data_IF_101259244576
#
_entry.id   IF_101259244576
#
_cell.length_a   1.000
_cell.length_b   1.000
_cell.length_c   1.000
_cell.angle_alpha   90.00
_cell.angle_beta   90.00
_cell.angle_gamma   90.00
#
_symmetry.space_group_name_H-M   'P 1'
#
loop_
_entity.id
_entity.type
_entity.pdbx_description
1 polymer ?
#
# COMPACT_ATOMS: atom_id res chain seq x y z
N UNK A 1 -0.47 1.59 -27.19
CA UNK A 1 -0.96 1.46 -25.57
C UNK A 1 -1.59 0.27 -25.55
N UNK A 2 -1.34 -0.69 -24.89
CA UNK A 2 -2.38 -1.80 -23.98
C UNK A 2 -4.15 -0.89 -23.79
N UNK A 3 -5.03 -1.49 -24.49
CA UNK A 3 -6.47 -1.64 -23.63
C UNK A 3 -6.34 -1.00 -22.57
N UNK A 4 -6.55 -0.55 -22.13
CA UNK A 4 -6.97 -0.50 -20.82
C UNK A 4 -8.63 -0.99 -20.02
N UNK A 5 -8.85 -1.98 -19.42
CA UNK A 5 -10.58 -2.37 -19.16
C UNK A 5 -10.30 -2.36 -17.65
N UNK A 6 -11.45 -1.76 -17.42
CA UNK A 6 -12.04 -1.29 -15.86
C UNK A 6 -12.73 -2.39 -15.78
N UNK A 7 -12.63 -2.90 -14.49
CA UNK A 7 -13.66 -4.30 -13.62
C UNK A 7 -14.02 -3.75 -12.63
N UNK A 8 -14.53 -4.95 -11.90
CA UNK A 8 -14.87 -4.91 -10.43
C UNK A 8 -14.92 -6.10 -9.84
N UNK A 9 -14.65 -6.24 -8.31
CA UNK A 9 -14.58 -7.63 -8.29
C UNK A 9 -15.40 -7.41 -6.52
N UNK A 10 -16.12 -8.71 -5.96
CA UNK A 10 -16.53 -8.28 -4.64
C UNK A 10 -16.20 -8.96 -3.62
N UNK A 11 -15.62 -8.16 -2.27
CA UNK A 11 -14.50 -8.97 -1.60
C UNK A 11 -15.58 -9.62 -0.43
N UNK A 12 -15.18 -10.51 0.56
CA UNK A 12 -15.69 -11.55 1.38
C UNK A 12 -17.12 -10.39 1.98
N UNK A 13 -17.00 -9.63 2.61
CA UNK A 13 -17.85 -8.32 3.23
C UNK A 13 -18.58 -7.66 2.28
N UNK A 14 -18.65 -8.07 1.22
CA UNK A 14 -19.52 -7.05 0.23
C UNK A 14 -19.23 -6.13 -0.50
N UNK A 15 -18.02 -6.01 -0.03
CA UNK A 15 -17.36 -4.63 -0.47
C UNK A 15 -16.81 -4.44 -2.18
N UNK A 16 -17.39 -3.52 -3.18
CA UNK A 16 -16.87 -3.55 -4.48
C UNK A 16 -15.45 -2.94 -4.49
N UNK A 17 -14.13 -3.97 -5.23
CA UNK A 17 -13.23 -3.32 -5.16
C UNK A 17 -13.11 -3.48 -6.82
N UNK A 18 -12.40 -2.12 -7.50
CA UNK A 18 -12.31 -1.98 -8.58
C UNK A 18 -11.30 -1.74 -9.29
N UNK A 19 -10.98 -2.74 -10.02
CA UNK A 19 -9.47 -2.30 -10.75
C UNK A 19 -9.40 -2.02 -12.46
N UNK A 20 -8.07 -1.80 -12.90
CA UNK A 20 -8.28 -1.73 -14.20
C UNK A 20 -6.81 -2.76 -14.37
N UNK A 21 -7.19 -3.31 -16.00
CA UNK A 21 -7.00 -4.28 -16.54
C UNK A 21 -6.13 -4.17 -17.50
N UNK A 22 -4.78 -4.30 -17.45
CA UNK A 22 -3.67 -3.96 -19.37
C UNK A 22 -2.82 -5.30 -19.15
N UNK A 23 -2.35 -4.82 -20.66
CA UNK A 23 -1.41 -6.11 -21.10
C UNK A 23 -1.57 -7.22 -20.63
N UNK A 24 -1.35 -8.18 -21.53
CA UNK A 24 -1.06 -9.90 -21.75
C UNK A 24 -0.03 -10.77 -21.22
N UNK A 25 0.00 -12.07 -20.56
CA UNK A 25 1.09 -12.90 -20.24
C UNK A 25 0.26 -13.34 -18.77
N UNK A 26 1.48 -13.50 -18.17
CA UNK A 26 0.97 -14.16 -16.34
C UNK A 26 0.90 -12.98 -15.90
N UNK A 27 -0.38 -12.85 -14.53
CA UNK A 27 -0.94 -12.25 -13.68
C UNK A 27 -0.38 -11.28 -12.73
N UNK A 28 -0.10 -9.90 -12.54
CA UNK A 28 0.51 -9.32 -11.50
C UNK A 28 -0.29 -8.45 -11.39
N UNK A 29 -0.47 -7.72 -9.64
CA UNK A 29 -1.22 -7.48 -9.04
C UNK A 29 -0.98 -6.28 -8.61
N UNK A 30 -1.40 -5.49 -8.97
CA UNK A 30 -0.13 -3.70 -7.80
C UNK A 30 -1.09 -3.26 -6.85
N UNK A 31 -0.61 -3.56 -6.01
CA UNK A 31 -0.74 -2.69 -4.44
C UNK A 31 -0.15 -1.49 -4.51
N UNK A 32 -1.26 -0.28 -4.31
CA UNK A 32 -0.87 0.81 -3.95
C UNK A 32 -0.64 0.86 -2.50
N UNK A 33 0.20 2.12 -2.15
CA UNK A 33 0.66 2.86 -1.07
C UNK A 33 -0.35 3.59 -0.48
N UNK A 34 -0.19 4.38 0.86
CA UNK A 34 -0.72 5.28 1.32
C UNK A 34 -1.02 6.68 0.22
N UNK A 35 -2.58 6.82 0.09
CA UNK A 35 -2.77 8.64 -0.62
C UNK A 35 -3.02 8.56 -2.19
N UNK A 36 -2.72 6.67 -2.52
CA UNK A 36 -2.38 6.73 -4.23
C UNK A 36 -4.30 5.74 -3.75
N UNK A 37 -4.07 5.96 -5.50
CA UNK A 37 -5.45 4.89 -6.25
C UNK A 37 -4.73 4.32 -7.23
N UNK A 38 -5.46 4.00 -7.95
CA UNK A 38 -5.47 3.62 -9.36
C UNK A 38 -4.56 3.70 -10.56
N UNK A 39 -4.88 5.17 -10.38
CA UNK A 39 -4.74 6.45 -11.41
C UNK A 39 -3.59 6.96 -10.91
N UNK A 40 -3.36 7.10 -9.93
CA UNK A 40 -1.61 7.26 -9.52
C UNK A 40 -0.55 7.31 -10.74
N UNK A 41 0.51 8.65 -10.86
CA UNK A 41 1.00 8.71 -12.09
C UNK A 41 2.22 7.70 -11.77
N UNK A 42 2.61 7.31 -10.87
CA UNK A 42 3.71 6.54 -10.63
C UNK A 42 3.92 4.77 -10.57
N UNK A 43 2.48 4.61 -10.21
CA UNK A 43 2.31 3.21 -10.27
C UNK A 43 1.46 3.29 -11.50
N UNK A 44 0.86 3.65 -11.98
CA UNK A 44 0.48 3.86 -13.72
C UNK A 44 1.66 3.58 -14.81
N UNK A 45 3.36 4.63 -14.12
CA UNK A 45 3.99 3.97 -15.33
C UNK A 45 4.61 2.74 -14.84
N UNK A 46 4.31 2.36 -13.88
CA UNK A 46 4.80 0.67 -13.30
C UNK A 46 4.18 0.17 -14.13
N UNK A 47 2.86 0.16 -13.74
CA UNK A 47 1.75 -0.76 -14.74
C UNK A 47 1.76 -0.52 -16.14
N UNK A 48 2.29 0.80 -16.89
CA UNK A 48 2.61 0.28 -18.49
C UNK A 48 3.96 -0.10 -18.71
N UNK A 49 5.02 0.21 -17.91
CA UNK A 49 6.36 -0.95 -17.99
C UNK A 49 5.75 -2.65 -18.26
N UNK A 50 4.77 -2.79 -17.57
CA UNK A 50 4.99 -4.38 -16.74
C UNK A 50 3.80 -5.10 -18.03
N UNK A 51 3.04 -4.28 -18.25
CA UNK A 51 2.13 -5.02 -19.36
C UNK A 51 2.50 -5.10 -20.66
N UNK A 52 3.65 -5.05 -21.08
CA UNK A 52 4.50 -5.14 -22.14
C UNK A 52 4.76 -6.78 -21.56
N UNK A 53 4.63 -7.29 -20.75
CA UNK A 53 4.83 -9.00 -20.76
C UNK A 53 3.76 -9.64 -19.82
N UNK A 54 2.96 -9.03 -19.06
CA UNK A 54 2.21 -9.14 -18.02
C UNK A 54 0.82 -8.91 -18.45
N UNK A 55 -0.15 -9.45 -17.82
CA UNK A 55 -1.63 -9.31 -17.63
C UNK A 55 -1.45 -8.56 -16.36
N UNK A 56 -1.74 -6.87 -16.18
CA UNK A 56 -1.52 -6.18 -14.87
C UNK A 56 -2.72 -5.84 -14.74
N UNK A 57 -3.06 -5.97 -12.61
CA UNK A 57 -4.06 -5.33 -12.42
C UNK A 57 -3.97 -4.04 -11.75
N UNK A 58 -4.14 -3.78 -12.00
CA UNK A 58 -4.29 -2.44 -10.78
C UNK A 58 -5.18 -1.45 -10.29
N UNK A 59 -5.67 -2.50 -8.85
CA UNK A 59 -6.90 -1.67 -8.30
C UNK A 59 -6.46 -0.93 -7.11
N UNK A 60 -7.79 -0.21 -6.99
CA UNK A 60 -8.12 0.64 -5.45
C UNK A 60 -8.23 -0.25 -4.64
N UNK A 61 -7.42 0.11 -3.35
CA UNK A 61 -7.20 -0.27 -2.36
C UNK A 61 -8.93 -0.10 -1.68
N UNK A 62 -9.63 -0.67 -0.56
CA UNK A 62 -10.91 -0.48 -0.14
C UNK A 62 -10.68 1.34 0.70
N UNK A 63 -11.82 1.50 0.64
CA UNK A 63 -11.58 3.48 0.59
C UNK A 63 -11.07 4.38 -0.03
N UNK A 64 -10.29 4.08 -1.38
CA UNK A 64 -9.63 4.56 -2.28
C UNK A 64 -10.14 4.70 -3.41
N UNK A 65 -9.99 5.31 -4.30
CA UNK A 65 -10.68 5.51 -6.17
C UNK A 65 -12.05 4.98 -5.61
N UNK A 66 -12.42 4.58 -6.49
CA UNK A 66 -13.59 4.00 -6.62
C UNK A 66 -14.49 2.71 -6.29
N UNK A 67 -13.18 2.22 -5.34
CA UNK A 67 -13.91 1.29 -4.35
C UNK A 67 -14.52 1.21 -3.37
N UNK A 68 -15.33 0.64 -2.77
CA UNK A 68 -16.24 0.62 -1.51
C UNK A 68 -15.45 0.79 0.00
N UNK A 69 -16.11 1.14 0.67
CA UNK A 69 -15.36 0.97 1.84
C UNK A 69 -16.73 1.08 3.29
N UNK A 70 -16.35 -0.83 3.10
CA UNK A 70 -17.36 -1.26 4.28
C UNK A 70 -16.28 -1.57 5.79
N UNK A 71 -17.41 -0.55 6.48
CA UNK A 71 -16.85 -0.42 8.26
C UNK A 71 -17.54 -1.78 8.56
N UNK A 72 -16.91 -1.95 9.88
CA UNK A 72 -15.66 -1.73 10.52
C UNK A 72 -14.45 -1.79 9.86
N UNK A 73 -13.84 -0.99 9.35
CA UNK A 73 -12.05 -1.32 8.71
C UNK A 73 -11.84 -2.64 9.53
N UNK A 74 -10.78 -3.50 9.24
CA UNK A 74 -9.79 -4.28 9.46
C UNK A 74 -8.60 -4.22 8.63
N UNK A 75 -7.74 -5.20 8.73
CA UNK A 75 -6.47 -5.53 8.03
C UNK A 75 -6.84 -6.78 7.22
N UNK A 76 -7.74 -7.78 7.93
CA UNK A 76 -8.03 -9.15 7.64
C UNK A 76 -9.27 -8.69 6.15
N UNK A 77 -10.06 -7.19 5.92
CA UNK A 77 -10.58 -7.21 4.79
C UNK A 77 -9.93 -7.14 3.53
N UNK A 78 -8.73 -6.29 3.42
CA UNK A 78 -7.94 -5.74 2.42
C UNK A 78 -6.97 -7.23 2.00
N UNK A 79 -6.84 -8.02 3.18
CA UNK A 79 -6.05 -9.37 2.95
C UNK A 79 -7.58 -10.06 1.94
N UNK A 80 -8.77 -10.19 1.97
CA UNK A 80 -10.02 -10.63 1.55
C UNK A 80 -9.88 -9.83 0.04
N UNK A 81 -9.87 -8.30 -0.01
CA UNK A 81 -9.93 -7.63 -1.06
C UNK A 81 -8.65 -8.30 -2.12
N UNK A 82 -7.01 -8.62 -2.11
CA UNK A 82 -6.45 -8.72 -2.64
C UNK A 82 -6.80 -9.92 -2.99
N UNK A 83 -6.72 -11.08 -2.02
CA UNK A 83 -7.49 -12.36 -2.58
C UNK A 83 -8.29 -12.54 -3.61
N UNK A 84 -9.52 -11.39 -3.89
CA UNK A 84 -10.81 -11.57 -4.36
C UNK A 84 -10.07 -11.20 -5.81
N UNK A 85 -9.09 -9.90 -6.24
CA UNK A 85 -8.41 -9.49 -7.38
C UNK A 85 -7.88 -10.74 -7.79
N UNK A 86 -6.73 -11.73 -6.75
CA UNK A 86 -5.99 -12.93 -7.00
C UNK A 86 -6.84 -13.85 -7.42
N UNK A 87 -8.29 -14.02 -7.58
CA UNK A 87 -9.23 -14.87 -8.21
C UNK A 87 -9.76 -14.60 -9.60
N UNK A 88 -9.68 -12.94 -9.85
CA UNK A 88 -10.05 -12.18 -10.95
C UNK A 88 -8.96 -12.85 -11.89
N UNK A 89 -7.68 -12.61 -11.46
CA UNK A 89 -6.75 -12.64 -11.99
C UNK A 89 -6.15 -14.39 -12.79
N UNK A 90 -7.39 -14.91 -12.42
CA UNK A 90 -7.10 -16.25 -12.76
C UNK A 90 -6.54 -17.44 -11.42
N UNK A 91 -6.55 -16.77 -10.37
CA UNK A 91 -6.52 -17.95 -9.09
C UNK A 91 -5.14 -17.53 -8.62
N UNK A 92 -3.76 -17.61 -9.45
CA UNK A 92 -2.59 -17.12 -9.17
C UNK A 92 -1.98 -15.82 -9.51
N UNK A 93 -1.46 -15.51 -8.76
CA UNK A 93 -0.57 -13.73 -9.58
C UNK A 93 0.40 -13.72 -8.67
N UNK A 94 1.39 -12.99 -9.33
CA UNK A 94 2.78 -12.34 -8.61
C UNK A 94 2.08 -10.77 -8.00
N UNK A 95 2.52 -10.14 -6.83
CA UNK A 95 2.26 -9.33 -6.67
C UNK A 95 3.84 -8.32 -6.21
N UNK A 96 3.05 -6.87 -6.78
CA UNK A 96 4.44 -5.70 -6.45
C UNK A 96 3.11 -4.84 -6.01
N UNK A 97 3.88 -4.58 -4.45
CA UNK A 97 3.53 -3.56 -3.81
C UNK A 97 4.49 -2.46 -3.25
N UNK A 98 4.17 -1.13 -3.34
CA UNK A 98 4.59 -0.06 -3.04
C UNK A 98 4.51 0.70 -1.40
N UNK A 99 5.77 1.08 -0.72
CA UNK A 99 5.31 1.36 0.27
C UNK A 99 4.40 0.75 1.70
N UNK A 100 3.58 1.31 1.78
CA UNK A 100 2.90 0.55 2.82
C UNK A 100 1.59 -0.66 1.70
N UNK A 101 1.47 -0.67 0.88
CA UNK A 101 1.23 -1.43 0.00
C UNK A 101 1.84 -3.38 -0.14
N UNK A 102 3.56 -2.66 0.09
CA UNK A 102 4.40 -3.81 -0.06
C UNK A 102 4.02 -4.44 1.52
N UNK A 103 3.79 -3.72 2.64
CA UNK A 103 3.39 -4.39 3.86
C UNK A 103 2.19 -5.22 3.85
N UNK A 104 1.23 -4.39 3.34
CA UNK A 104 -0.22 -5.61 2.86
C UNK A 104 0.14 -6.47 1.68
N UNK A 105 0.78 -6.74 0.88
CA UNK A 105 1.24 -7.89 0.16
C UNK A 105 1.99 -9.02 1.11
N UNK A 106 3.05 -8.46 1.93
CA UNK A 106 3.70 -9.32 2.67
C UNK A 106 2.72 -10.39 3.32
N UNK A 107 1.78 -9.13 4.11
CA UNK A 107 0.84 -9.91 5.15
C UNK A 107 0.18 -11.12 4.86
N UNK A 108 -0.35 -10.67 3.28
CA UNK A 108 -1.62 -11.48 2.35
C UNK A 108 -0.50 -12.63 2.04
N UNK A 109 0.71 -12.48 1.60
CA UNK A 109 1.47 -13.90 1.13
C UNK A 109 1.80 -14.28 2.43
N UNK A 110 2.15 -14.30 3.75
CA UNK A 110 2.41 -14.86 4.41
C UNK A 110 0.99 -16.13 5.18
N UNK A 111 -0.20 -16.07 4.37
CA UNK A 111 -0.99 -17.16 4.66
C UNK A 111 -2.09 -17.28 3.48
N UNK A 112 -1.16 -16.82 2.21
CA UNK A 112 -2.16 -17.11 1.05
C UNK A 112 -0.74 -17.34 -0.05
N UNK A 113 -1.33 -18.95 -0.72
CA UNK A 113 -0.18 -19.24 -1.80
C UNK A 113 -0.08 -19.05 -2.84
N UNK A 114 -1.82 -18.79 -3.35
CA UNK A 114 -2.09 -18.08 -4.35
C UNK A 114 -1.45 -16.88 -5.34
N UNK A 115 -0.27 -16.18 -3.88
CA UNK A 115 0.45 -15.29 -4.55
C UNK A 115 1.67 -16.55 -5.09
N UNK A 116 2.19 -16.33 -6.04
CA UNK A 116 3.59 -16.65 -6.16
C UNK A 116 4.61 -16.18 -6.72
N UNK A 117 4.81 -14.54 -6.20
CA UNK A 117 6.01 -14.19 -6.48
C UNK A 117 5.44 -12.89 -5.62
N UNK A 118 6.33 -12.52 -5.19
CA UNK A 118 6.61 -10.89 -4.43
C UNK A 118 7.50 -10.31 -4.74
N UNK A 119 7.35 -8.29 -5.68
CA UNK A 119 8.05 -7.68 -5.36
C UNK A 119 7.87 -6.24 -4.49
N UNK A 120 8.88 -6.36 -3.48
CA UNK A 120 8.45 -5.11 -2.59
C UNK A 120 8.92 -3.83 -2.63
N UNK A 121 8.31 -2.97 -2.99
CA UNK A 121 9.48 -1.39 -3.24
C UNK A 121 9.38 -0.70 -1.62
N UNK A 122 10.04 -0.37 -1.89
CA UNK A 122 10.61 0.43 -0.27
C UNK A 122 9.23 0.25 0.85
N UNK A 123 9.31 -0.92 0.87
CA UNK A 123 7.90 -1.28 2.32
C UNK A 123 9.24 -0.47 3.59
N UNK A 124 8.14 0.59 4.35
CA UNK A 124 8.47 1.30 5.56
C UNK A 124 8.40 0.80 7.08
N UNK A 125 8.98 -0.28 6.84
CA UNK A 125 9.14 -1.26 8.17
C UNK A 125 10.80 -0.50 8.72
N UNK A 126 10.60 -0.28 10.43
CA UNK A 126 11.63 0.08 10.44
C UNK A 126 12.85 -1.41 11.32
N UNK A 127 13.61 -1.32 10.76
CA UNK A 127 14.66 -2.59 11.14
C UNK A 127 15.43 -2.78 12.20
N UNK A 128 16.12 -1.47 12.81
CA UNK A 128 16.46 -1.06 14.13
C UNK A 128 15.99 -0.13 15.01
N UNK A 129 16.79 0.50 15.98
CA UNK A 129 16.45 1.33 16.93
C UNK A 129 16.48 2.87 16.55
N UNK A 130 17.06 2.78 14.69
CA UNK A 130 17.69 4.59 14.93
C UNK A 130 16.23 5.36 14.38
N UNK A 131 15.29 4.55 13.75
CA UNK A 131 14.13 5.47 13.71
C UNK A 131 13.08 5.89 14.68
N UNK A 132 12.46 7.15 14.40
CA UNK A 132 11.76 7.62 14.86
C UNK A 132 10.72 6.83 15.18
N UNK A 133 10.51 6.42 17.04
CA UNK A 133 9.07 5.59 16.93
C UNK A 133 7.85 6.37 16.98
N UNK A 134 6.83 5.96 16.66
CA UNK A 134 5.00 6.34 16.59
C UNK A 134 4.28 6.33 17.55
N UNK A 135 3.63 6.98 18.02
CA UNK A 135 2.79 6.64 19.20
C UNK A 135 2.34 5.46 19.17
N UNK A 136 1.84 4.66 20.70
CA UNK A 136 1.46 3.39 20.53
C UNK A 136 -0.46 3.41 19.64
N UNK A 137 -0.90 4.99 20.04
CA UNK A 137 -2.35 4.96 19.46
C UNK A 137 -2.17 5.97 17.95
N UNK A 138 -1.13 5.92 17.46
CA UNK A 138 -1.25 6.37 15.90
C UNK A 138 -2.53 6.68 15.32
N UNK A 139 -2.88 5.42 15.16
CA UNK A 139 -4.03 4.87 13.98
C UNK A 139 -5.11 5.79 14.87
N UNK A 140 -5.52 5.29 16.15
CA UNK A 140 -6.35 5.58 17.00
C UNK A 140 -6.47 7.37 16.64
N UNK A 141 -5.17 8.04 16.54
CA UNK A 141 -5.09 9.73 16.35
C UNK A 141 -5.76 9.74 15.69
N UNK A 142 -5.28 9.34 13.95
CA UNK A 142 -5.40 9.74 12.98
C UNK A 142 -7.07 9.46 12.47
N UNK A 143 -7.87 8.24 13.14
CA UNK A 143 -9.01 7.98 13.01
C UNK A 143 -9.63 8.78 13.87
N UNK A 144 -9.13 9.76 14.87
CA UNK A 144 -10.12 10.54 15.53
C UNK A 144 -10.00 11.98 14.90
N UNK A 145 -9.20 12.18 14.33
CA UNK A 145 -8.82 13.74 13.34
C UNK A 145 -9.51 13.51 12.39
N UNK A 146 -10.10 12.32 11.69
CA UNK A 146 -10.77 12.45 10.32
C UNK A 146 -12.16 12.29 10.69
N UNK A 147 -12.65 11.70 11.55
CA UNK A 147 -13.53 11.49 12.02
C UNK A 147 -14.09 12.85 12.62
N UNK A 148 -13.29 13.66 13.28
CA UNK A 148 -13.51 15.35 13.78
C UNK A 148 -13.73 16.15 12.49
N UNK A 149 -13.86 15.74 11.34
CA UNK A 149 -13.56 16.53 9.95
C UNK A 149 -12.24 16.91 9.79
N UNK A 150 -11.47 16.78 10.53
CA UNK A 150 -9.68 17.53 10.59
C UNK A 150 -8.64 16.46 9.51
N UNK A 151 -9.15 16.30 8.09
CA UNK A 151 -8.56 15.70 7.60
C UNK A 151 -6.95 16.46 7.17
N UNK A 152 -6.91 17.53 6.90
CA UNK A 152 -5.51 18.09 6.40
C UNK A 152 -4.72 17.98 7.94
N UNK A 153 -5.59 17.92 9.67
CA UNK A 153 -4.13 17.68 10.39
C UNK A 153 -4.22 16.12 10.10
N UNK A 154 -4.85 15.23 10.09
CA UNK A 154 -4.49 14.00 9.62
C UNK A 154 -3.54 13.32 8.85
N UNK A 155 -3.74 14.34 8.12
CA UNK A 155 -2.69 14.50 6.65
C UNK A 155 -1.14 14.68 7.29
N UNK A 156 -1.42 16.28 7.62
CA UNK A 156 0.01 16.46 8.48
C UNK A 156 0.60 15.87 9.81
N UNK A 157 0.18 15.29 10.31
CA UNK A 157 0.04 14.02 11.18
C UNK A 157 0.90 13.18 10.91
N UNK A 158 0.63 12.35 9.53
CA UNK A 158 1.05 11.35 8.54
C UNK A 158 2.50 11.31 7.99
N UNK A 159 2.28 12.66 7.64
CA UNK A 159 3.64 13.25 6.57
C UNK A 159 4.52 13.60 7.71
N UNK A 160 4.46 14.07 8.59
CA UNK A 160 5.35 14.31 10.02
C UNK A 160 6.00 12.95 10.22
N UNK A 161 4.66 12.20 10.64
CA UNK A 161 5.13 11.12 12.07
C UNK A 161 5.75 9.68 11.19
N UNK A 162 4.91 9.21 10.02
CA UNK A 162 5.20 8.22 9.30
C UNK A 162 6.51 8.46 8.10
N UNK A 163 6.00 9.15 7.71
CA UNK A 163 6.89 9.52 6.36
C UNK A 163 7.49 9.98 6.96
N UNK A 164 8.20 10.61 8.04
CA UNK A 164 9.64 11.61 8.67
C UNK A 164 9.50 12.70 7.68
N UNK A 165 8.50 13.67 7.33
CA UNK A 165 8.59 14.36 6.37
C UNK A 165 9.29 16.03 6.86
N UNK A 166 9.89 16.77 7.09
CA UNK A 166 9.93 17.92 7.59
C UNK A 166 9.23 18.85 7.86
N UNK A 167 8.28 19.45 8.68
CA UNK A 167 7.28 19.89 9.17
C UNK A 167 7.50 21.09 8.44
N UNK A 168 8.42 21.71 7.49
CA UNK A 168 8.31 22.99 6.97
C UNK A 168 8.23 22.70 5.27
N UNK A 169 8.80 21.53 5.18
CA UNK A 169 8.21 20.78 3.72
C UNK A 169 6.91 20.15 3.34
N UNK A 170 5.81 19.85 4.28
CA UNK A 170 4.67 19.82 4.54
C UNK A 170 3.88 21.23 4.37
N UNK A 171 4.37 22.11 4.77
CA UNK A 171 3.83 23.56 5.28
C UNK A 171 3.90 24.09 4.18
N UNK A 172 5.13 23.77 3.37
CA UNK A 172 5.25 24.18 1.72
C UNK A 172 4.23 22.99 0.83
N UNK A 173 3.87 22.08 1.27
CA UNK A 173 3.09 21.14 0.75
C UNK A 173 1.70 21.60 0.81
N UNK A 174 0.85 22.21 1.73
CA UNK A 174 -0.35 22.63 2.08
C UNK A 174 -0.64 23.87 1.02
N UNK A 175 0.17 24.81 0.26
CA UNK A 175 -0.38 25.75 -0.48
C UNK A 175 0.48 25.27 -1.99
N UNK A 176 0.32 23.56 -1.91
CA UNK A 176 -0.03 23.49 -3.91
C UNK A 176 -1.18 22.97 -4.23
N UNK A 177 -1.35 22.79 -5.57
CA UNK A 177 -2.29 22.27 -5.94
C UNK A 177 -2.94 21.18 -5.97
N UNK A 178 -2.02 19.91 -5.49
CA UNK A 178 -2.55 18.73 -5.08
C UNK A 178 -2.70 18.17 -3.93
N UNK A 179 -2.77 19.56 -3.05
CA UNK A 179 -2.84 19.32 -1.76
C UNK A 179 -4.27 19.39 -1.11
N UNK A 180 -5.50 19.61 -1.80
CA UNK A 180 -6.94 19.33 -1.45
C UNK A 180 -7.35 17.35 -2.08
N UNK A 181 -6.60 16.97 -2.70
CA UNK A 181 -6.61 15.53 -3.52
C UNK A 181 -5.73 15.03 -2.21
N UNK A 182 -4.84 15.26 -1.71
CA UNK A 182 -4.39 14.35 -0.80
C UNK A 182 -5.04 14.34 1.08
N UNK A 183 -5.70 15.54 0.91
CA UNK A 183 -6.51 15.85 1.94
C UNK A 183 -7.91 14.59 2.17
N UNK A 184 -8.74 15.05 0.78
CA UNK A 184 -9.70 13.68 0.03
C UNK A 184 -9.37 12.73 0.58
N UNK A 185 -8.27 12.01 0.17
CA UNK A 185 -7.69 10.48 0.47
C UNK A 185 -7.24 9.96 1.99
N UNK A 186 -6.75 11.20 2.66
CA UNK A 186 -6.73 11.61 3.87
C UNK A 186 -7.05 10.28 5.14
N UNK A 187 -8.93 10.01 4.73
CA UNK A 187 -10.02 8.89 5.30
C UNK A 187 -9.19 7.78 5.69
N UNK A 188 -8.07 6.96 4.96
CA UNK A 188 -7.71 6.04 4.94
C UNK A 188 -6.49 5.67 5.61
N UNK A 189 -5.63 7.00 6.33
CA UNK A 189 -4.37 6.87 6.53
C UNK A 189 -4.33 6.20 7.86
N UNK A 190 -5.69 5.97 8.71
CA UNK A 190 -5.94 5.15 10.02
C UNK A 190 -5.84 3.49 9.63
N UNK A 191 -6.07 3.09 7.90
CA UNK A 191 -5.95 2.22 7.83
C UNK A 191 -4.21 1.45 7.24
N UNK A 192 -3.38 2.38 7.17
CA UNK A 192 -1.95 2.22 6.58
C UNK A 192 -1.01 1.84 7.77
N UNK A 193 -1.54 2.91 9.11
CA UNK A 193 -1.39 2.74 10.26
C UNK A 193 -1.14 1.17 10.66
N UNK A 194 -2.90 0.81 10.72
CA UNK A 194 -2.74 -1.16 10.90
C UNK A 194 -2.42 -1.76 10.22
N UNK A 195 -2.20 -1.68 8.93
CA UNK A 195 -1.40 -2.35 7.98
C UNK A 195 0.06 -2.73 8.33
N UNK A 196 0.55 -1.61 8.49
CA UNK A 196 2.06 -1.88 9.36
C UNK A 196 2.39 -2.40 10.56
N UNK A 197 1.23 -1.97 11.36
CA UNK A 197 1.17 -2.22 13.03
C UNK A 197 1.68 -1.61 13.95
N UNK A 198 2.27 -1.76 14.73
CA UNK A 198 2.55 -0.86 15.92
C UNK A 198 4.20 -0.11 15.67
N UNK A 199 4.49 0.58 15.51
CA UNK A 199 5.99 1.34 15.73
C UNK A 199 6.66 1.00 13.80
N UNK A 200 5.69 0.82 13.22
CA UNK A 200 6.17 -0.21 12.07
C UNK A 200 7.64 -0.44 11.80
N UNK A 201 7.18 -1.66 13.17
CA UNK A 201 8.67 -2.41 12.98
C UNK A 201 8.41 -3.56 12.52
N UNK A 202 9.44 -4.33 12.17
CA UNK A 202 9.56 -5.35 10.97
C UNK A 202 8.74 -6.89 11.29
N UNK A 203 8.23 -7.01 10.63
CA UNK A 203 7.22 -8.10 11.59
C UNK A 203 7.79 -9.51 11.12
N UNK A 204 8.90 -9.93 11.89
CA UNK A 204 9.73 -11.03 11.83
C UNK A 204 8.97 -12.20 12.08
N UNK A 205 7.95 -12.42 13.10
CA UNK A 205 7.33 -13.78 12.71
C UNK A 205 6.39 -13.72 11.51
N UNK A 206 5.76 -13.13 10.64
CA UNK A 206 4.90 -12.72 9.58
C UNK A 206 6.07 -13.28 8.63
N UNK A 207 7.43 -12.14 8.44
CA UNK A 207 8.37 -13.17 7.14
C UNK A 207 8.63 -14.44 7.48
N UNK A 208 8.34 -14.77 8.74
CA UNK A 208 9.45 -16.19 8.21
C UNK A 208 8.17 -17.02 7.71
N UNK A 209 6.90 -16.85 7.61
CA UNK A 209 6.14 -17.31 6.97
C UNK A 209 5.73 -17.16 5.84
N UNK A 210 6.69 -16.44 4.88
CA UNK A 210 6.96 -15.81 3.40
C UNK A 210 7.40 -16.99 3.01
N UNK A 211 7.16 -17.89 2.12
CA UNK A 211 7.73 -18.73 1.51
C UNK A 211 7.93 -18.79 -0.59
N UNK A 212 7.38 -17.75 -0.15
CA UNK A 212 7.27 -17.24 -2.08
C UNK A 212 8.74 -16.02 -2.19
N UNK A 213 9.28 -16.58 -4.24
CA UNK A 213 10.50 -15.68 -4.54
C UNK A 213 10.24 -14.20 -4.20
N UNK A 214 10.76 -13.21 -3.13
CA UNK A 214 10.80 -12.08 -3.08
C UNK A 214 12.28 -11.21 -3.27
N UNK A 215 11.45 -10.33 -4.52
CA UNK A 215 12.44 -9.13 -5.08
C UNK A 215 12.15 -7.64 -3.86
N UNK A 216 13.22 -7.29 -3.14
CA UNK A 216 13.29 -5.98 -2.36
C UNK A 216 13.85 -5.09 -3.08
N UNK A 217 12.86 -4.00 -3.47
CA UNK A 217 13.42 -2.78 -4.35
C UNK A 217 13.55 -1.47 -3.37
N UNK A 218 15.02 -1.13 -3.53
CA UNK A 218 15.25 0.49 -2.91
C UNK A 218 15.55 1.60 -3.87
N UNK A 219 15.50 2.67 -3.81
CA UNK A 219 16.00 3.80 -4.67
C UNK A 219 16.86 4.25 -4.00
N UNK A 220 18.16 4.35 -4.96
CA UNK A 220 19.39 5.17 -4.48
C UNK A 220 19.39 6.48 -3.18
N UNK A 221 18.33 7.12 -3.59
CA UNK A 221 18.60 8.27 -2.50
C UNK A 221 17.07 8.36 -1.94
N UNK A 222 16.42 7.52 -1.85
CA UNK A 222 15.36 7.00 -0.49
C UNK A 222 15.75 7.44 0.83
N UNK A 223 14.38 7.91 1.36
CA UNK A 223 14.94 8.25 3.15
C UNK A 223 15.51 6.77 3.46
N UNK A 224 16.34 7.27 4.37
CA UNK A 224 17.07 6.35 5.43
C UNK A 224 16.42 5.05 6.22
N UNK A 225 14.73 5.39 6.50
CA UNK A 225 14.29 4.56 6.77
C UNK A 225 13.74 3.26 5.62
N UNK A 226 13.66 3.48 4.34
CA UNK A 226 13.74 2.49 3.02
C UNK A 226 14.69 2.11 3.26
N UNK A 227 15.86 2.74 3.05
CA UNK A 227 17.50 2.48 2.93
C UNK A 227 17.55 1.53 3.98
N UNK A 228 17.41 1.46 5.24
CA UNK A 228 17.57 0.26 5.81
C UNK A 228 17.02 -0.68 6.15
N UNK A 229 15.53 -0.33 5.32
CA UNK A 229 14.68 -1.68 5.03
C UNK A 229 15.49 -2.43 4.21
N UNK A 230 16.01 -2.20 3.51
CA UNK A 230 16.37 -2.86 2.19
C UNK A 230 17.43 -3.51 2.81
N UNK A 231 18.49 -3.17 3.45
CA UNK A 231 19.88 -3.76 4.04
C UNK A 231 19.53 -4.84 4.85
N UNK A 232 17.58 -4.69 5.51
CA UNK A 232 17.75 -5.99 6.36
C UNK A 232 17.24 -7.12 5.53
N UNK A 233 16.53 -6.88 4.55
CA UNK A 233 16.40 -7.79 3.78
C UNK A 233 17.13 -8.81 2.46
N UNK A 234 18.28 -8.20 3.12
CA UNK A 234 19.47 -9.09 1.96
C UNK A 234 19.69 -10.22 2.70
N UNK A 235 19.19 -10.54 3.75
CA UNK A 235 19.73 -11.79 4.66
C UNK A 235 18.32 -12.38 5.07
N UNK A 236 17.15 -12.33 4.91
CA UNK A 236 16.25 -13.31 4.72
C UNK A 236 15.85 -13.83 3.63
#
# INVERSE_FOLDING_TARGET
MSDIRTGSVTSADGTAIVFDQSGAGPAVILVQGALMDRGDPVMSGVAAGLSRWFTVFSYDRRGHGDSGDTQPYAVEREAEDLAAVVAAAGGSAAVFGGSSGAALALRVAAGNSAISRLALWEPPYHVDSSAPKLPLDFAAQLDRLVKAGRRADALELFLVKAVQAAPEAVAGMRAQPFWPAMEAAAQTLAYEAYVMGPDNALPAVLLARVTQPTLVLNGGDSLACANSSGAGWAYA
#
